data_IF_919955294890
#
_entry.id   IF_919955294890
#
_cell.length_a   1.000
_cell.length_b   1.000
_cell.length_c   1.000
_cell.angle_alpha   90.00
_cell.angle_beta   90.00
_cell.angle_gamma   90.00
#
_symmetry.space_group_name_H-M   'P 1'
#
loop_
_entity.id
_entity.type
_entity.pdbx_description
1 polymer ?
#
# COMPACT_ATOMS: atom_id res chain seq x y z
N UNK A 1 -28.39 4.06 7.26
CA UNK A 1 -27.62 3.92 5.76
C UNK A 1 -26.42 2.66 6.14
N UNK A 2 -27.14 0.73 5.73
CA UNK A 2 -25.88 0.43 6.45
C UNK A 2 -24.73 0.57 6.36
N UNK A 3 -23.48 0.04 6.73
CA UNK A 3 -22.51 -0.26 6.04
C UNK A 3 -21.52 -1.45 6.82
N UNK A 4 -20.39 -2.17 5.65
CA UNK A 4 -19.98 -3.28 6.23
C UNK A 4 -18.41 -2.84 6.47
N UNK A 5 -17.89 -3.03 7.78
CA UNK A 5 -16.50 -3.26 8.31
C UNK A 5 -15.44 -3.95 7.20
N UNK A 6 -14.72 -3.14 7.15
CA UNK A 6 -13.77 -4.46 5.62
C UNK A 6 -12.38 -4.24 6.55
N UNK A 7 -11.92 -5.29 5.75
CA UNK A 7 -10.39 -5.37 6.06
C UNK A 7 -9.20 -5.74 4.39
N UNK A 8 -8.20 -5.19 4.62
CA UNK A 8 -7.31 -5.41 3.35
C UNK A 8 -6.85 -7.06 3.58
N UNK A 9 -7.71 -7.83 2.61
CA UNK A 9 -7.18 -9.81 2.66
C UNK A 9 -6.07 -9.94 1.70
N UNK A 10 -6.13 -9.19 0.31
CA UNK A 10 -4.82 -9.35 -0.70
C UNK A 10 -4.29 -8.63 -1.08
N UNK A 11 -3.73 -8.52 -1.98
CA UNK A 11 -2.45 -8.15 -3.17
C UNK A 11 -2.15 -8.16 -3.92
N UNK A 12 -2.91 -8.74 -5.36
CA UNK A 12 -1.97 -9.49 -6.11
C UNK A 12 -2.09 -8.76 -7.80
N UNK A 13 -1.09 -9.27 -8.49
CA UNK A 13 -1.26 -8.55 -9.78
C UNK A 13 -2.77 -9.10 -10.68
N UNK A 14 -3.41 -8.11 -11.13
CA UNK A 14 -4.35 -8.54 -12.34
C UNK A 14 -4.09 -8.44 -13.37
N UNK A 15 -4.36 -10.02 -13.79
CA UNK A 15 -3.92 -10.70 -15.08
C UNK A 15 -4.58 -10.32 -16.35
N UNK A 16 -5.46 -9.06 -16.36
CA UNK A 16 -6.00 -8.49 -17.43
C UNK A 16 -5.28 -7.56 -18.17
N UNK A 17 -4.42 -6.94 -16.91
CA UNK A 17 -3.54 -5.64 -17.84
C UNK A 17 -2.16 -5.47 -17.17
N UNK A 18 -1.26 -5.88 -18.10
CA UNK A 18 -0.35 -5.44 -17.40
C UNK A 18 -0.12 -4.21 -16.41
N UNK A 19 1.06 -4.68 -15.00
CA UNK A 19 0.96 -2.70 -14.19
C UNK A 19 -0.31 -2.28 -13.41
N UNK A 20 -1.31 -3.22 -13.30
CA UNK A 20 -2.27 -3.04 -12.58
C UNK A 20 -2.57 -4.12 -11.40
N UNK A 21 -3.33 -4.23 -10.12
CA UNK A 21 -3.51 -5.12 -9.13
C UNK A 21 -4.75 -4.89 -9.10
N UNK A 22 -4.54 -6.07 -8.32
CA UNK A 22 -6.07 -6.28 -7.95
C UNK A 22 -6.42 -6.22 -6.33
N UNK A 23 -6.90 -5.41 -5.22
CA UNK A 23 -6.94 -5.01 -4.12
C UNK A 23 -8.21 -5.60 -3.43
N UNK A 24 -8.11 -6.98 -2.73
CA UNK A 24 -9.38 -7.51 -2.50
C UNK A 24 -9.33 -6.98 -0.72
N UNK A 25 -10.30 -6.44 -0.79
CA UNK A 25 -11.23 -6.16 0.65
C UNK A 25 -12.17 -7.28 1.09
N UNK A 26 -12.04 -7.72 2.47
CA UNK A 26 -12.89 -8.90 3.07
C UNK A 26 -13.50 -8.29 4.15
N UNK A 27 -14.95 -8.70 4.09
CA UNK A 27 -16.24 -8.18 5.29
C UNK A 27 -15.68 -8.91 6.68
N UNK A 28 -15.09 -8.07 7.82
CA UNK A 28 -14.89 -8.52 8.84
C UNK A 28 -15.52 -9.56 9.75
N UNK A 29 -16.90 -9.37 9.42
CA UNK A 29 -18.18 -10.40 10.35
C UNK A 29 -18.83 -10.89 8.81
N UNK A 30 -17.82 -11.19 8.03
CA UNK A 30 -18.70 -11.74 6.88
C UNK A 30 -17.54 -12.54 6.06
N UNK A 31 -18.34 -12.61 4.95
CA UNK A 31 -17.27 -13.81 4.02
C UNK A 31 -16.83 -13.02 2.44
N UNK A 32 -18.37 -12.04 2.43
CA UNK A 32 -17.95 -11.07 1.14
C UNK A 32 -16.74 -10.66 0.51
N UNK A 33 -16.10 -10.59 -0.09
CA UNK A 33 -14.77 -10.52 -1.34
C UNK A 33 -14.95 -9.01 -1.94
N UNK A 34 -14.87 -7.87 -2.03
CA UNK A 34 -15.08 -6.95 -2.91
C UNK A 34 -13.30 -6.64 -4.09
N UNK A 35 -13.26 -7.10 -4.81
CA UNK A 35 -11.70 -7.30 -5.87
C UNK A 35 -12.03 -5.70 -6.19
N UNK A 36 -11.10 -4.20 -6.28
CA UNK A 36 -11.03 -3.53 -6.53
C UNK A 36 -9.47 -3.31 -7.22
N UNK A 37 -9.53 -2.81 -8.70
CA UNK A 37 -8.85 -2.76 -9.52
C UNK A 37 -7.82 -1.38 -8.91
N UNK A 38 -6.59 -1.35 -9.10
CA UNK A 38 -5.46 -0.15 -8.55
C UNK A 38 -4.60 -0.45 -9.75
N UNK A 39 -3.61 0.80 -9.59
CA UNK A 39 -2.50 0.89 -9.88
C UNK A 39 -1.25 0.01 -9.17
N UNK A 40 0.05 -0.19 -9.79
CA UNK A 40 0.79 -0.63 -9.28
C UNK A 40 2.01 0.34 -7.93
N UNK A 41 1.51 1.80 -8.49
CA UNK A 41 2.41 2.58 -7.19
C UNK A 41 1.69 2.60 -5.79
N UNK A 42 0.13 2.42 -5.96
CA UNK A 42 -1.14 2.39 -5.04
C UNK A 42 -1.13 1.24 -4.80
N UNK A 43 -0.88 0.05 -5.01
CA UNK A 43 -0.43 -1.50 -4.47
C UNK A 43 0.67 -1.26 -3.67
N UNK A 44 1.44 -1.30 -4.32
CA UNK A 44 2.87 -0.48 -3.35
C UNK A 44 2.85 -0.02 -2.20
N UNK A 45 1.99 1.07 -2.68
CA UNK A 45 2.14 1.71 -1.17
C UNK A 45 1.35 1.14 0.23
N UNK A 46 -0.03 0.78 -0.05
CA UNK A 46 -0.56 -0.12 0.77
C UNK A 46 0.40 -1.35 1.36
N UNK A 47 0.91 -2.35 0.38
CA UNK A 47 1.62 -3.58 0.66
C UNK A 47 2.78 -3.06 1.68
N UNK A 48 3.79 -1.99 1.49
CA UNK A 48 4.60 -1.82 1.95
C UNK A 48 4.22 -1.30 3.85
N UNK A 49 2.92 -0.76 3.94
CA UNK A 49 2.60 -0.36 5.11
C UNK A 49 1.97 -1.53 5.85
N UNK A 50 1.24 -2.18 4.92
CA UNK A 50 1.20 -3.82 5.83
C UNK A 50 2.08 -4.70 6.01
N UNK A 51 3.27 -4.88 5.41
CA UNK A 51 4.31 -5.68 5.39
C UNK A 51 5.45 -4.64 6.74
N UNK A 52 4.76 -3.63 7.47
CA UNK A 52 5.92 -3.00 8.22
C UNK A 52 7.40 -2.47 7.87
N UNK A 53 7.22 -2.61 6.42
CA UNK A 53 8.55 -1.94 6.21
C UNK A 53 8.57 -0.40 5.87
N UNK A 54 9.83 0.33 6.57
CA UNK A 54 9.73 1.37 6.07
C UNK A 54 10.96 2.03 5.40
N UNK A 55 10.23 2.72 4.37
CA UNK A 55 10.94 2.95 3.28
C UNK A 55 12.10 4.40 3.79
N UNK A 56 13.91 4.34 3.24
CA UNK A 56 14.38 5.14 3.48
C UNK A 56 13.85 6.92 3.50
N UNK A 57 12.85 7.29 2.85
CA UNK A 57 12.17 8.50 2.86
C UNK A 57 10.74 8.33 2.58
N UNK A 58 9.96 8.97 3.14
CA UNK A 58 8.51 8.83 3.33
C UNK A 58 7.96 8.97 2.11
N UNK A 59 7.08 7.86 1.53
CA UNK A 59 6.29 8.02 0.71
C UNK A 59 4.74 9.17 0.14
N UNK A 60 4.57 9.25 -0.77
CA UNK A 60 3.50 10.43 -0.98
C UNK A 60 2.28 10.04 0.44
N UNK A 61 1.65 8.81 0.56
CA UNK A 61 0.65 8.66 1.65
C UNK A 61 1.35 8.93 2.99
N UNK A 62 2.90 8.58 3.08
CA UNK A 62 3.74 8.67 4.77
C UNK A 62 3.92 10.40 4.87
N UNK A 63 3.98 11.11 3.80
CA UNK A 63 4.06 12.28 3.88
C UNK A 63 2.98 12.93 4.35
N UNK A 64 1.47 12.36 3.62
CA UNK A 64 -0.06 13.39 3.54
C UNK A 64 -0.19 12.63 5.31
N UNK A 65 0.16 11.77 5.84
CA UNK A 65 -0.56 10.97 7.43
C UNK A 65 0.04 12.36 8.12
N UNK A 66 1.70 12.47 7.95
CA UNK A 66 2.85 13.06 8.59
C UNK A 66 2.04 15.12 9.10
N UNK A 67 1.38 14.88 7.49
CA UNK A 67 0.79 16.36 7.42
C UNK A 67 -0.26 17.13 8.41
N UNK A 68 -1.37 15.87 7.99
CA UNK A 68 -2.74 15.84 8.89
C UNK A 68 -2.35 15.52 9.94
N UNK A 69 -1.63 14.82 10.79
CA UNK A 69 -0.90 14.56 11.83
C UNK A 69 -0.18 15.99 12.49
N UNK A 70 0.32 16.71 11.39
CA UNK A 70 1.16 17.82 12.19
C UNK A 70 0.45 19.19 12.67
N UNK A 71 -0.78 19.16 11.57
CA UNK A 71 -2.02 20.21 11.73
C UNK A 71 -3.07 19.70 12.61
N UNK A 72 -3.21 18.27 13.36
CA UNK A 72 -4.35 18.06 14.33
C UNK A 72 -5.13 17.36 13.33
N UNK A 73 -5.61 16.96 12.31
CA UNK A 73 -6.24 16.12 11.34
C UNK A 73 -6.04 14.94 11.50
N UNK A 74 -7.13 14.35 12.05
CA UNK A 74 -7.18 13.02 12.29
C UNK A 74 -8.35 12.00 11.76
N UNK A 75 -7.63 11.33 10.92
CA UNK A 75 -8.63 10.48 9.81
C UNK A 75 -9.12 9.50 10.91
N UNK A 76 -10.95 9.56 10.64
CA UNK A 76 -11.13 8.48 12.14
C UNK A 76 -11.81 6.90 10.74
N UNK A 77 -12.11 7.54 9.76
CA UNK A 77 -12.87 6.50 8.84
C UNK A 77 -12.88 6.99 7.61
N UNK A 78 -12.80 5.57 6.85
CA UNK A 78 -12.92 5.77 5.52
C UNK A 78 -14.10 5.05 4.77
N UNK A 79 -14.56 5.11 3.68
CA UNK A 79 -15.91 5.19 3.26
C UNK A 79 -16.05 4.64 1.87
N UNK A 80 -16.58 3.50 1.56
CA UNK A 80 -16.45 3.41 -0.01
C UNK A 80 -18.25 3.48 0.05
N UNK A 81 -18.42 4.26 -0.75
CA UNK A 81 -19.83 4.56 -1.22
C UNK A 81 -20.65 5.05 -2.04
N UNK A 82 -20.16 4.49 -3.30
CA UNK A 82 -20.60 4.37 -4.40
C UNK A 82 -19.53 3.24 -5.98
N UNK A 83 -20.26 3.10 -6.53
CA UNK A 83 -19.40 2.55 -7.41
C UNK A 83 -20.47 2.74 -8.79
N UNK A 84 -20.13 3.99 -9.83
CA UNK A 84 -20.38 3.99 -11.31
C UNK A 84 -19.39 3.98 -12.01
N UNK A 85 -19.84 3.13 -13.14
CA UNK A 85 -19.34 3.11 -14.38
C UNK A 85 -18.35 1.71 -14.40
N UNK A 86 -18.34 0.87 -12.96
CA UNK A 86 -16.87 0.66 -12.53
C UNK A 86 -15.79 0.92 -11.45
N UNK A 87 -16.18 2.28 -11.63
CA UNK A 87 -15.16 3.06 -10.62
C UNK A 87 -16.07 3.61 -9.16
N UNK A 88 -15.10 2.66 -8.40
CA UNK A 88 -15.42 2.95 -6.61
C UNK A 88 -14.99 3.96 -6.78
N UNK A 89 -15.87 4.82 -5.35
CA UNK A 89 -15.63 6.24 -4.50
C UNK A 89 -15.66 6.01 -3.74
N UNK A 90 -14.83 6.29 -3.14
CA UNK A 90 -14.56 6.88 -1.53
C UNK A 90 -14.79 8.19 -0.87
N UNK A 91 -14.71 8.22 0.03
CA UNK A 91 -14.53 9.39 0.91
C UNK A 91 -13.50 9.41 2.54
N UNK A 92 -12.69 10.36 2.50
CA UNK A 92 -11.99 10.41 3.93
C UNK A 92 -12.85 10.78 5.13
N UNK A 93 -13.36 10.69 6.18
CA UNK A 93 -13.80 10.96 7.62
C UNK A 93 -12.61 11.62 8.39
N UNK A 94 -12.70 12.84 8.54
CA UNK A 94 -11.53 13.81 9.41
C UNK A 94 -12.10 14.55 9.89
N UNK A 95 -11.67 14.61 11.45
CA UNK A 95 -11.58 15.51 12.58
C UNK A 95 -10.44 16.58 12.53
N UNK A 96 -10.87 17.20 12.94
CA UNK A 96 -9.96 18.69 13.31
C UNK A 96 -10.74 19.63 14.19
N UNK A 97 -10.50 19.57 15.29
CA UNK A 97 -10.95 20.81 16.17
C UNK A 97 -12.48 19.98 17.03
N UNK A 98 -12.40 18.98 16.67
CA UNK A 98 -13.75 18.56 16.92
C UNK A 98 -14.99 18.85 15.53
N UNK A 99 -14.40 18.85 15.00
CA UNK A 99 -15.42 19.41 13.85
C UNK A 99 -15.21 17.86 12.44
N UNK A 100 -16.19 17.67 11.92
CA UNK A 100 -15.70 16.32 10.73
C UNK A 100 -16.12 16.92 9.74
N UNK A 101 -15.06 16.75 8.70
CA UNK A 101 -14.55 16.97 7.76
C UNK A 101 -14.85 15.88 6.37
N UNK A 102 -15.46 15.72 5.21
CA UNK A 102 -15.56 14.88 4.57
C UNK A 102 -15.13 15.08 3.40
N UNK A 103 -13.96 14.30 2.66
CA UNK A 103 -12.73 14.55 1.60
C UNK A 103 -13.39 13.54 0.67
N UNK A 104 -13.47 13.66 -0.83
CA UNK A 104 -13.38 12.89 -1.71
C UNK A 104 -12.48 12.36 -2.36
N UNK A 105 -12.06 11.35 -2.47
CA UNK A 105 -10.91 10.31 -2.63
C UNK A 105 -10.67 9.19 -3.57
N UNK A 106 -9.75 8.82 -4.59
CA UNK A 106 -9.70 7.45 -5.03
C UNK A 106 -10.07 6.64 -3.83
N UNK A 107 -10.37 5.15 -4.42
CA UNK A 107 -10.14 4.31 -3.45
C UNK A 107 -8.87 3.59 -2.75
N UNK A 108 -7.96 3.67 -3.48
CA UNK A 108 -6.90 3.03 -3.45
C UNK A 108 -5.78 4.12 -2.48
N UNK A 109 -6.11 5.58 -2.85
CA UNK A 109 -5.87 6.32 -1.46
C UNK A 109 -6.14 6.32 -0.33
N UNK A 110 -7.44 5.83 -0.25
CA UNK A 110 -8.30 6.01 0.96
C UNK A 110 -7.50 4.75 1.57
N UNK A 111 -7.79 3.43 1.20
CA UNK A 111 -6.95 2.40 2.07
C UNK A 111 -5.32 2.97 2.31
N UNK A 112 -5.08 3.48 1.38
CA UNK A 112 -3.87 3.35 1.35
C UNK A 112 -3.05 4.25 3.13
N UNK A 113 -4.37 5.18 2.90
CA UNK A 113 -4.29 6.55 3.87
C UNK A 113 -4.78 5.57 5.50
N UNK A 114 -5.77 4.47 5.28
CA UNK A 114 -6.70 3.89 6.96
C UNK A 114 -5.69 2.90 7.18
N UNK A 115 -4.93 2.37 6.35
CA UNK A 115 -3.67 1.21 6.85
C UNK A 115 -2.85 2.41 7.50
N UNK A 116 -2.44 3.08 7.03
CA UNK A 116 -1.45 4.40 7.62
C UNK A 116 -2.03 4.96 8.81
N UNK A 117 -3.02 5.43 9.62
CA UNK A 117 -3.83 6.05 10.53
C UNK A 117 -4.21 4.83 11.48
N UNK A 118 -4.27 3.35 10.81
CA UNK A 118 -5.42 2.84 11.79
C UNK A 118 -6.32 2.77 12.05
N UNK A 119 -7.28 3.39 10.74
CA UNK A 119 -8.49 3.43 10.88
C UNK A 119 -9.33 2.20 10.01
N UNK A 120 -10.78 2.70 10.16
CA UNK A 120 -11.86 1.00 9.56
C UNK A 120 -11.97 2.03 8.59
N UNK A 121 -12.15 0.95 7.41
CA UNK A 121 -12.52 0.87 5.89
C UNK A 121 -14.22 0.29 6.13
N UNK A 122 -15.17 1.08 5.70
CA UNK A 122 -16.52 0.79 5.84
C UNK A 122 -16.69 0.75 3.79
N UNK A 123 -17.85 0.12 3.90
CA UNK A 123 -18.20 0.20 2.45
C UNK A 123 -20.25 0.04 2.49
N UNK A 124 -20.60 0.77 1.62
CA UNK A 124 -21.90 0.79 1.70
C UNK A 124 -22.78 -0.08 1.41
N UNK A 125 -23.64 -0.58 1.68
CA UNK A 125 -24.04 -1.74 1.80
C UNK A 125 -24.01 -2.07 -0.19
N UNK A 126 -24.94 -1.09 -0.34
CA UNK A 126 -25.15 -0.90 -1.96
C UNK A 126 -24.61 -1.51 -2.75
N UNK A 127 -23.10 -1.22 -2.21
CA UNK A 127 -21.61 -1.02 -3.16
C UNK A 127 -21.42 -2.38 -2.96
N UNK A 128 -21.44 -2.88 -1.65
CA UNK A 128 -21.09 -4.07 -1.59
C UNK A 128 -22.26 -5.39 -2.30
N UNK A 129 -23.54 -4.88 -2.09
CA UNK A 129 -24.54 -5.82 -3.45
C UNK A 129 -23.97 -5.48 -4.71
N UNK A 130 -23.57 -4.85 -5.11
CA UNK A 130 -23.38 -4.56 -6.34
C UNK A 130 -22.42 -5.10 -7.14
N UNK A 131 -21.13 -5.27 -6.22
CA UNK A 131 -19.71 -5.42 -6.42
C UNK A 131 -19.12 -6.63 -5.25
N UNK A 132 -19.48 -7.35 -4.59
CA UNK A 132 -18.87 -7.89 -3.95
C UNK A 132 -19.01 -9.41 -4.02
N UNK A 133 -18.29 -10.29 -4.09
CA UNK A 133 -18.14 -11.49 -4.98
C UNK A 133 -18.46 -12.60 -3.08
N UNK A 134 -19.28 -13.42 -2.90
CA UNK A 134 -19.23 -14.35 -2.55
C UNK A 134 -18.07 -15.35 -2.43
N UNK A 135 -17.52 -15.95 -0.96
CA UNK A 135 -16.74 -17.00 -0.77
C UNK A 135 -16.93 -18.01 -1.91
N UNK A 136 -16.02 -18.03 -2.76
CA UNK A 136 -16.58 -19.05 -3.57
C UNK A 136 -15.77 -20.33 -2.79
N UNK A 137 -17.18 -21.78 -3.02
CA UNK A 137 -16.54 -22.90 -2.26
C UNK A 137 -15.45 -23.43 -2.67
N UNK A 138 -14.40 -23.99 -1.82
CA UNK A 138 -13.27 -24.30 -2.12
C UNK A 138 -12.78 -25.10 -3.13
N UNK A 139 -12.87 -24.32 -4.27
CA UNK A 139 -12.18 -24.73 -5.30
C UNK A 139 -10.95 -24.83 -4.93
N UNK A 140 -9.88 -26.09 -4.88
CA UNK A 140 -8.59 -25.88 -4.98
C UNK A 140 -7.64 -25.14 -5.95
N UNK A 141 -7.10 -24.30 -4.85
CA UNK A 141 -6.05 -23.52 -5.42
C UNK A 141 -4.96 -24.28 -5.74
N UNK A 142 -4.71 -25.26 -7.03
CA UNK A 142 -3.77 -25.67 -6.74
C UNK A 142 -2.58 -24.73 -6.69
N UNK A 143 -1.34 -25.21 -6.07
CA UNK A 143 -0.02 -23.96 -6.01
C UNK A 143 0.36 -24.28 -7.41
N UNK A 144 0.04 -23.02 -8.16
CA UNK A 144 1.18 -22.95 -9.40
C UNK A 144 2.83 -22.88 -8.56
N UNK A 145 3.40 -24.10 -9.34
CA UNK A 145 4.69 -24.47 -9.07
C UNK A 145 5.54 -22.77 -8.88
N UNK A 146 6.31 -22.98 -8.18
CA UNK A 146 7.20 -21.46 -7.58
C UNK A 146 8.27 -21.57 -8.39
N UNK A 147 8.19 -21.13 -9.73
CA UNK A 147 9.38 -20.48 -10.55
C UNK A 147 9.64 -18.93 -10.67
N UNK A 148 10.13 -18.90 -9.73
CA UNK A 148 10.93 -17.41 -9.66
C UNK A 148 10.14 -16.18 -9.37
N UNK A 149 9.72 -16.42 -7.56
CA UNK A 149 9.25 -15.21 -7.27
C UNK A 149 10.66 -13.84 -7.67
N UNK A 150 10.36 -13.52 -8.21
CA UNK A 150 11.46 -11.95 -8.88
C UNK A 150 10.25 -11.04 -8.06
N UNK A 151 11.09 -10.17 -7.52
CA UNK A 151 10.10 -9.51 -5.99
C UNK A 151 9.32 -8.53 -7.02
N UNK A 152 8.13 -8.34 -7.19
CA UNK A 152 7.20 -8.05 -7.82
C UNK A 152 7.21 -6.14 -7.99
N UNK A 153 7.81 -5.60 -6.67
CA UNK A 153 7.87 -4.23 -6.26
C UNK A 153 9.21 -3.56 -6.81
N UNK A 154 10.20 -4.34 -6.82
CA UNK A 154 11.76 -4.10 -7.21
C UNK A 154 12.21 -3.19 -6.40
N UNK A 155 11.38 -3.83 -4.93
CA UNK A 155 11.98 -3.01 -3.90
C UNK A 155 13.89 -3.06 -3.77
N UNK A 156 15.30 -2.86 -3.49
CA UNK A 156 15.95 -2.92 -3.34
C UNK A 156 15.82 -3.10 -2.35
N UNK A 157 16.51 -4.88 -1.57
CA UNK A 157 16.63 -4.77 -0.19
C UNK A 157 17.69 -3.64 -0.09
N UNK A 158 17.43 -2.88 1.43
CA UNK A 158 18.85 -1.87 1.69
C UNK A 158 19.70 -2.67 1.65
N UNK A 159 20.75 -2.07 0.20
CA UNK A 159 21.99 -2.56 0.63
C UNK A 159 22.73 -2.15 1.49
N UNK A 160 23.52 -2.93 2.33
CA UNK A 160 24.21 -2.55 3.34
C UNK A 160 25.31 -2.49 2.43
N UNK A 161 25.80 -0.90 2.68
CA UNK A 161 27.16 -0.73 1.51
C UNK A 161 27.98 -1.65 2.11
N UNK A 162 27.99 -2.69 0.83
CA UNK A 162 29.42 -2.97 0.72
C UNK A 162 30.52 -2.49 0.64
N UNK A 163 30.79 -1.65 1.58
CA UNK A 163 32.28 -1.00 1.39
C UNK A 163 33.22 -2.26 1.00
N UNK A 164 33.73 -2.40 -0.07
CA UNK A 164 34.60 -3.00 -0.47
C UNK A 164 36.58 -2.83 -0.07
N UNK A 165 36.26 -0.82 1.19
CA UNK A 165 36.85 -0.38 1.88
C UNK A 165 36.84 -1.62 3.56
N UNK A 166 35.82 -1.99 3.77
CA UNK A 166 35.94 -3.00 4.93
C UNK A 166 37.06 -4.07 5.03
N UNK A 167 37.19 -4.69 3.86
CA UNK A 167 37.99 -5.54 3.64
C UNK A 167 39.85 -5.11 3.16
N UNK A 168 39.97 -3.99 3.02
CA UNK A 168 41.61 -3.75 3.10
C UNK A 168 42.16 -3.36 4.23
N UNK A 169 43.39 -3.70 4.06
CA UNK A 169 44.77 -3.34 5.01
C UNK A 169 44.71 -1.75 5.06
N UNK A 170 45.38 -1.23 6.43
CA UNK A 170 45.51 0.32 6.31
C UNK A 170 46.20 0.92 5.28
N UNK A 171 46.89 -0.24 4.67
CA UNK A 171 48.03 -0.08 3.58
C UNK A 171 47.41 -0.01 2.26
N UNK A 172 46.94 -0.81 2.04
CA UNK A 172 45.78 -0.60 0.99
C UNK A 172 44.91 0.53 1.03
N UNK A 173 44.03 1.02 1.84
CA UNK A 173 43.39 2.48 1.66
C UNK A 173 44.37 3.21 1.66
N UNK A 174 45.54 3.45 2.32
CA UNK A 174 46.32 4.58 1.94
C UNK A 174 46.59 4.49 0.15
N UNK A 175 47.20 4.07 -0.36
CA UNK A 175 47.45 3.36 -1.91
C UNK A 175 45.92 3.90 -2.54
N UNK A 176 44.32 3.44 -2.28
CA UNK A 176 43.70 3.78 -3.17
C UNK A 176 43.73 5.28 -2.91
N UNK A 177 43.72 5.97 -1.80
CA UNK A 177 43.57 7.33 -1.25
C UNK A 177 44.77 8.02 -2.09
N UNK A 178 46.01 7.77 -2.20
CA UNK A 178 46.74 8.42 -2.96
C UNK A 178 46.65 8.19 -4.46
N UNK A 179 45.67 7.28 -4.95
CA UNK A 179 45.68 6.66 -6.38
C UNK A 179 44.24 8.01 -7.38
N UNK A 180 43.46 7.98 -5.60
CA UNK A 180 42.30 9.13 -6.14
C UNK A 180 42.33 10.49 -6.46
N UNK A 181 43.73 10.92 -5.55
CA UNK A 181 44.19 12.52 -5.47
C UNK A 181 45.33 12.73 -6.89
N UNK A 182 45.45 11.51 -7.57
CA UNK A 182 46.58 11.68 -8.63
C UNK A 182 45.59 11.55 -9.73
N UNK A 183 44.58 11.50 -9.57
CA UNK A 183 43.48 11.60 -10.65
C UNK A 183 42.77 12.93 -10.99
N UNK A 184 42.55 13.72 -9.84
CA UNK A 184 42.21 14.91 -10.02
C UNK A 184 42.72 15.97 -10.51
N UNK A 185 44.17 16.02 -10.52
CA UNK A 185 44.94 17.20 -11.23
C UNK A 185 45.03 17.11 -12.62
#
# INVERSE_FOLDING_TARGET
MTKSLLAVFDIKPSGATSGAYTLVLEEVNGKRKLPIVIGMHEAQSIAIKLENMTPSRPLTHDLLQSVSTSFGINLTEVVIYDLVEGIFFARLVCELDGTSHTIDARTSDAVALAVRFGCPIYCETKVMEAAAVAPEGEEQITPMPEENAEDPFGLEEPVEPSDGLSTLSPQDLQRELDLAIEKED
#
